data_IF_202010645278
#
_entry.id   IF_202010645278
#
_cell.length_a   1.000
_cell.length_b   1.000
_cell.length_c   1.000
_cell.angle_alpha   90.00
_cell.angle_beta   90.00
_cell.angle_gamma   90.00
#
_symmetry.space_group_name_H-M   'P 1'
#
loop_
_entity.id
_entity.type
_entity.pdbx_description
1 polymer ?
#
# COMPACT_ATOMS: atom_id res chain seq x y z
N UNK A 1 -2.06 -23.92 9.41
CA UNK A 1 -1.59 -23.06 10.21
C UNK A 1 -2.42 -22.54 11.61
N UNK A 2 -3.68 -22.54 11.27
CA UNK A 2 -5.34 -21.98 12.06
C UNK A 2 -5.17 -20.52 11.89
N UNK A 3 -4.97 -19.73 11.30
CA UNK A 3 -5.25 -18.35 11.15
C UNK A 3 -6.35 -18.05 10.95
N UNK A 4 -7.15 -18.45 9.44
CA UNK A 4 -8.30 -18.40 9.52
C UNK A 4 -9.78 -19.74 9.81
N UNK A 5 -10.61 -19.08 10.38
CA UNK A 5 -11.59 -20.26 10.38
C UNK A 5 -12.46 -20.67 9.39
N UNK A 6 -12.88 -21.40 9.24
CA UNK A 6 -13.95 -21.80 7.81
C UNK A 6 -15.06 -21.85 9.06
N UNK A 7 -16.68 -21.58 8.35
CA UNK A 7 -17.73 -21.84 9.16
C UNK A 7 -18.62 -21.60 7.86
N UNK A 8 -19.45 -22.82 8.14
CA UNK A 8 -20.56 -23.26 7.07
C UNK A 8 -21.90 -22.98 7.57
N UNK A 9 -22.58 -21.21 6.59
CA UNK A 9 -23.35 -20.93 6.93
C UNK A 9 -25.02 -21.93 6.72
N UNK A 10 -25.70 -22.54 7.37
CA UNK A 10 -26.82 -23.36 7.44
C UNK A 10 -27.55 -22.36 6.25
N UNK A 11 -28.36 -23.83 5.63
CA UNK A 11 -29.29 -23.14 4.35
C UNK A 11 -30.39 -22.11 5.06
N UNK A 12 -30.12 -20.82 4.46
CA UNK A 12 -31.81 -20.17 5.21
C UNK A 12 -31.47 -18.66 4.12
N UNK A 13 -33.28 -19.16 3.57
CA UNK A 13 -33.35 -18.12 2.66
C UNK A 13 -34.00 -18.38 1.08
N UNK A 14 -33.71 -18.01 -0.06
CA UNK A 14 -33.93 -18.49 -1.00
C UNK A 14 -32.99 -19.27 -1.81
N UNK A 15 -31.97 -19.42 -1.27
CA UNK A 15 -30.30 -19.67 -1.70
C UNK A 15 -30.30 -21.32 -1.12
N UNK A 16 -30.22 -22.34 -2.02
CA UNK A 16 -30.56 -23.70 -2.07
C UNK A 16 -28.61 -23.77 -2.02
N UNK A 17 -27.87 -23.62 -2.30
CA UNK A 17 -25.86 -23.55 -2.15
C UNK A 17 -25.90 -23.51 -0.64
N UNK A 18 -25.08 -23.95 -0.27
CA UNK A 18 -24.15 -23.85 1.47
C UNK A 18 -23.39 -22.84 0.86
N UNK A 19 -23.57 -21.74 1.93
CA UNK A 19 -22.37 -20.82 1.55
C UNK A 19 -21.19 -21.02 2.64
N UNK A 20 -19.95 -21.05 1.97
CA UNK A 20 -18.64 -21.03 3.18
C UNK A 20 -17.82 -19.76 3.76
N UNK A 21 -18.13 -19.18 4.63
CA UNK A 21 -17.51 -18.02 5.12
C UNK A 21 -16.18 -18.33 6.13
N UNK A 22 -15.19 -17.30 5.30
CA UNK A 22 -13.86 -17.65 5.89
C UNK A 22 -13.37 -16.04 7.09
N UNK A 23 -13.59 -16.49 8.15
CA UNK A 23 -12.84 -15.04 9.64
C UNK A 23 -11.60 -15.61 10.07
N UNK A 24 -11.27 -14.11 10.63
CA UNK A 24 -9.98 -14.51 11.00
C UNK A 24 -10.21 -15.31 12.48
N UNK A 25 -9.14 -15.93 12.89
CA UNK A 25 -8.88 -16.86 14.28
C UNK A 25 -8.20 -16.26 15.40
N UNK A 26 -8.63 -16.66 16.49
CA UNK A 26 -7.85 -15.70 17.82
C UNK A 26 -6.36 -15.69 17.31
N UNK A 27 -5.80 -16.89 16.88
CA UNK A 27 -4.36 -16.82 16.10
C UNK A 27 -3.97 -15.90 15.18
N UNK A 28 -4.88 -15.89 14.26
CA UNK A 28 -4.86 -15.00 13.34
C UNK A 28 -4.83 -13.71 13.73
N UNK A 29 -5.71 -12.77 14.74
CA UNK A 29 -5.35 -11.94 14.88
C UNK A 29 -3.93 -11.75 15.80
N UNK A 30 -3.36 -12.45 16.62
CA UNK A 30 -2.70 -12.26 17.37
C UNK A 30 -1.13 -11.88 15.49
N UNK A 31 -1.05 -13.44 15.11
CA UNK A 31 -0.45 -12.87 13.67
C UNK A 31 -0.37 -12.07 12.78
N UNK A 32 -1.44 -11.06 12.60
CA UNK A 32 -2.03 -10.26 12.18
C UNK A 32 -1.08 -8.62 12.98
N UNK A 33 -1.55 -8.70 14.66
CA UNK A 33 -0.90 -7.70 15.06
C UNK A 33 0.76 -8.05 14.86
N UNK A 34 1.29 -9.08 15.23
CA UNK A 34 2.96 -9.01 14.73
C UNK A 34 3.34 -8.48 13.49
N UNK A 35 2.32 -9.26 12.50
CA UNK A 35 2.33 -8.65 10.79
C UNK A 35 2.89 -6.90 11.05
N UNK A 36 1.78 -6.23 11.55
CA UNK A 36 1.43 -5.18 11.61
C UNK A 36 2.52 -4.44 12.66
N UNK A 37 3.23 -5.16 13.23
CA UNK A 37 3.44 -4.77 13.90
C UNK A 37 5.49 -4.18 13.63
N UNK A 38 5.51 -5.51 12.94
CA UNK A 38 7.05 -5.69 12.91
C UNK A 38 7.74 -4.90 11.73
N UNK A 39 9.24 -4.98 11.95
CA UNK A 39 9.94 -4.19 10.34
C UNK A 39 10.19 -5.14 9.19
N UNK A 40 9.92 -6.38 9.05
CA UNK A 40 10.16 -7.00 8.06
C UNK A 40 8.23 -7.32 7.44
N UNK A 41 7.05 -6.97 8.49
CA UNK A 41 5.66 -6.80 7.64
C UNK A 41 5.46 -5.81 6.61
N UNK A 42 4.96 -5.84 6.00
CA UNK A 42 4.18 -5.40 4.78
C UNK A 42 4.20 -4.13 4.35
N UNK A 43 5.13 -3.51 5.21
CA UNK A 43 5.78 -2.65 4.34
C UNK A 43 6.79 -1.94 3.78
N UNK A 44 7.90 -2.97 3.70
CA UNK A 44 9.34 -2.70 2.86
C UNK A 44 8.83 -3.13 1.19
N UNK A 45 7.87 -3.83 0.57
CA UNK A 45 8.05 -3.45 -0.79
C UNK A 45 6.82 -2.94 -1.12
N UNK A 46 7.04 -1.79 -2.29
CA UNK A 46 6.33 -0.41 -2.68
C UNK A 46 4.84 -1.49 -3.32
N UNK A 47 4.69 -2.69 -3.47
CA UNK A 47 3.94 -3.35 -4.20
C UNK A 47 2.59 -3.24 -3.02
N UNK A 48 2.61 -3.35 -1.64
CA UNK A 48 1.83 -3.71 -0.85
C UNK A 48 1.77 -2.38 0.13
N UNK A 49 1.94 -1.29 -0.25
CA UNK A 49 1.83 -0.02 0.44
C UNK A 49 -0.27 0.26 0.94
N UNK A 50 -0.69 0.00 -0.64
CA UNK A 50 -1.83 -0.04 -0.23
C UNK A 50 -2.97 -0.63 0.92
N UNK A 51 -2.60 -2.21 0.56
CA UNK A 51 -2.79 -2.85 2.02
C UNK A 51 -2.21 -2.41 3.43
N UNK A 52 -0.94 -1.59 3.01
CA UNK A 52 -0.66 -1.02 4.51
C UNK A 52 -1.57 -0.56 5.08
N UNK A 53 -1.59 1.09 3.83
CA UNK A 53 -2.47 2.08 4.54
C UNK A 53 -4.24 1.75 4.48
N UNK A 54 -4.63 0.37 4.47
CA UNK A 54 -5.97 -0.30 4.65
C UNK A 54 -5.75 -0.50 5.78
N UNK A 55 -4.91 -0.87 6.43
CA UNK A 55 -4.62 -1.52 8.17
C UNK A 55 -4.23 -0.65 8.87
N UNK A 56 -4.09 1.15 8.24
CA UNK A 56 -3.53 2.36 9.73
C UNK A 56 -4.47 2.19 10.36
N UNK A 57 -5.54 1.62 10.59
CA UNK A 57 -6.53 1.71 12.28
C UNK A 57 -5.96 1.00 13.49
N UNK A 58 -5.45 -0.42 13.15
CA UNK A 58 -5.33 -1.08 14.35
C UNK A 58 -3.74 -0.96 14.28
N UNK A 59 -2.68 -0.50 13.08
CA UNK A 59 -1.36 0.27 13.55
C UNK A 59 -0.93 1.10 14.25
N UNK A 60 0.16 1.03 15.16
CA UNK A 60 0.87 2.45 15.69
C UNK A 60 1.75 3.24 14.69
N UNK A 61 0.93 4.70 15.52
CA UNK A 61 1.43 6.04 14.83
C UNK A 61 2.93 5.71 14.55
N UNK A 62 4.11 5.08 15.47
CA UNK A 62 5.59 4.81 14.33
C UNK A 62 5.55 4.14 13.78
N UNK A 63 4.89 2.75 13.29
CA UNK A 63 4.48 2.55 12.48
C UNK A 63 4.06 2.69 11.09
N UNK A 64 2.97 3.46 10.90
CA UNK A 64 2.25 4.54 10.25
C UNK A 64 3.11 5.67 9.60
N UNK A 65 4.35 6.46 10.41
CA UNK A 65 5.16 7.17 10.23
C UNK A 65 6.16 6.26 9.10
N UNK A 66 6.57 5.20 9.42
CA UNK A 66 7.54 5.12 9.07
C UNK A 66 7.49 4.07 7.65
N UNK A 67 6.27 3.93 7.36
CA UNK A 67 5.86 3.25 6.02
C UNK A 67 5.77 4.22 5.15
N UNK A 68 4.85 5.23 5.84
CA UNK A 68 5.11 6.82 4.81
C UNK A 68 5.80 7.25 4.86
N UNK A 69 7.17 7.48 4.84
CA UNK A 69 8.51 8.01 4.95
C UNK A 69 9.20 6.71 3.79
N UNK A 70 9.40 5.92 4.25
CA UNK A 70 9.62 4.45 3.38
C UNK A 70 9.19 5.09 1.91
N UNK A 71 7.96 4.99 2.00
CA UNK A 71 7.08 4.83 0.39
C UNK A 71 7.44 6.23 0.00
N UNK A 72 7.43 7.55 1.14
CA UNK A 72 7.85 8.82 0.22
C UNK A 72 9.64 8.66 -0.39
N UNK A 73 10.27 8.52 0.44
CA UNK A 73 11.82 8.14 0.05
C UNK A 73 11.83 7.50 -1.49
N UNK A 74 11.25 6.07 -1.91
CA UNK A 74 11.12 5.33 -3.18
C UNK A 74 10.30 6.35 -4.07
N UNK A 75 9.46 7.03 -4.01
CA UNK A 75 8.74 7.76 -4.81
C UNK A 75 9.76 8.85 -4.94
N UNK A 76 10.11 9.64 -4.37
CA UNK A 76 11.48 10.62 -4.85
C UNK A 76 12.67 9.88 -5.37
N UNK A 77 13.27 8.93 -5.33
CA UNK A 77 14.16 8.65 -6.17
C UNK A 77 14.03 8.15 -7.07
N UNK A 78 12.79 7.34 -7.61
CA UNK A 78 11.93 7.36 -9.22
C UNK A 78 11.25 8.29 -9.67
N UNK A 79 10.93 9.33 -9.32
CA UNK A 79 10.77 10.99 -9.66
C UNK A 79 12.00 11.20 -10.26
N UNK A 80 13.52 11.40 -9.64
CA UNK A 80 14.60 11.75 -9.64
C UNK A 80 14.85 11.45 -11.22
N UNK A 81 14.79 9.57 -11.32
CA UNK A 81 15.47 9.42 -12.30
C UNK A 81 14.19 9.39 -14.04
N UNK A 82 13.03 9.60 -13.16
CA UNK A 82 11.89 9.59 -14.85
C UNK A 82 12.05 11.30 -14.93
N UNK A 83 12.66 12.01 -14.22
CA UNK A 83 13.26 13.37 -14.47
C UNK A 83 14.47 13.19 -15.42
N UNK A 84 15.45 12.61 -14.74
CA UNK A 84 16.46 12.39 -15.47
C UNK A 84 16.34 11.72 -17.02
N UNK A 85 15.53 11.23 -17.29
CA UNK A 85 15.53 10.46 -17.99
C UNK A 85 14.23 10.92 -19.24
N UNK A 86 13.87 12.05 -18.68
CA UNK A 86 13.20 13.08 -19.61
C UNK A 86 14.24 14.09 -20.39
N UNK A 87 15.08 14.23 -19.22
CA UNK A 87 15.74 15.40 -19.85
C UNK A 87 16.94 15.16 -21.17
N UNK A 88 17.55 13.83 -20.53
CA UNK A 88 17.95 12.63 -21.86
C UNK A 88 17.03 12.34 -23.16
N UNK A 89 16.23 12.40 -23.01
CA UNK A 89 15.22 11.70 -24.09
C UNK A 89 14.72 12.81 -25.25
N UNK A 90 15.19 14.34 -25.19
CA UNK A 90 14.93 15.13 -26.57
C UNK A 90 15.36 14.62 -28.04
N UNK A 91 16.10 14.07 -27.75
CA UNK A 91 16.24 12.91 -29.39
C UNK A 91 16.29 11.87 -29.60
N UNK A 92 14.95 11.16 -30.18
CA UNK A 92 14.69 10.20 -30.84
C UNK A 92 13.82 9.32 -30.44
N UNK A 93 13.13 9.68 -28.96
CA UNK A 93 11.86 8.69 -28.74
C UNK A 93 10.50 9.14 -29.20
N UNK A 94 9.79 8.43 -29.41
CA UNK A 94 8.30 7.94 -29.62
C UNK A 94 7.28 8.81 -29.06
N UNK A 95 6.54 9.70 -29.49
CA UNK A 95 5.97 10.79 -29.13
C UNK A 95 5.33 10.27 -27.60
N UNK A 96 4.56 9.17 -27.86
CA UNK A 96 3.63 8.42 -26.72
C UNK A 96 4.29 8.01 -25.92
N UNK A 97 5.63 7.32 -25.89
CA UNK A 97 6.88 7.03 -24.64
C UNK A 97 7.07 8.19 -23.99
N UNK A 98 7.18 9.06 -24.69
CA UNK A 98 7.15 10.94 -23.66
C UNK A 98 5.94 10.65 -22.96
N UNK A 99 5.23 11.06 -23.56
CA UNK A 99 3.61 11.58 -22.78
C UNK A 99 3.68 10.34 -21.54
N UNK A 100 3.63 9.16 -21.52
CA UNK A 100 3.55 7.99 -20.57
C UNK A 100 4.29 8.56 -19.70
N UNK A 101 6.09 8.46 -19.86
CA UNK A 101 7.45 9.38 -18.81
C UNK A 101 6.54 10.20 -18.37
N UNK A 102 6.43 11.59 -18.61
CA UNK A 102 5.55 12.48 -18.18
C UNK A 102 4.74 12.50 -17.27
N UNK A 103 3.37 11.76 -17.77
CA UNK A 103 2.12 11.06 -16.70
C UNK A 103 2.85 10.38 -15.82
N UNK A 104 4.05 9.77 -15.71
CA UNK A 104 4.55 8.46 -14.89
C UNK A 104 5.07 9.75 -14.07
N UNK A 105 5.19 10.37 -13.68
CA UNK A 105 6.28 11.97 -13.35
C UNK A 105 5.07 11.99 -12.58
N UNK A 106 4.21 12.73 -13.23
CA UNK A 106 3.51 13.58 -12.32
C UNK A 106 2.25 12.69 -11.57
N UNK A 107 2.54 11.43 -11.46
CA UNK A 107 1.33 10.83 -11.05
C UNK A 107 2.23 10.19 -9.33
N UNK A 108 3.94 10.53 -9.83
CA UNK A 108 4.89 10.17 -8.25
C UNK A 108 4.73 11.55 -7.58
N UNK A 109 4.56 12.86 -8.29
CA UNK A 109 5.32 13.88 -7.58
C UNK A 109 3.63 14.48 -6.54
N UNK A 110 2.39 14.14 -7.48
CA UNK A 110 1.05 14.27 -7.26
C UNK A 110 1.12 13.05 -5.29
N UNK A 111 1.72 11.76 -5.80
CA UNK A 111 2.01 10.88 -4.66
C UNK A 111 2.86 11.51 -3.26
N UNK A 112 3.66 12.02 -3.54
CA UNK A 112 4.77 12.47 -2.53
C UNK A 112 4.07 13.73 -2.14
N UNK A 113 3.34 14.50 -2.92
CA UNK A 113 2.60 15.67 -2.31
C UNK A 113 1.45 15.27 -1.20
N UNK A 114 0.66 14.29 -1.59
CA UNK A 114 0.04 13.62 -0.72
C UNK A 114 0.26 13.20 0.57
N UNK A 115 1.33 12.08 0.37
CA UNK A 115 2.48 11.17 1.62
C UNK A 115 2.94 12.59 2.23
N UNK A 116 3.52 13.46 2.25
CA UNK A 116 3.88 15.04 2.68
C UNK A 116 2.56 15.58 3.64
N UNK A 117 1.94 15.47 3.35
CA UNK A 117 0.24 16.30 4.02
C UNK A 117 0.34 15.06 4.72
N UNK A 118 -0.21 13.57 4.43
CA UNK A 118 -0.17 12.42 5.47
C UNK A 118 0.49 12.54 6.59
N UNK A 119 1.81 12.40 6.40
CA UNK A 119 3.00 12.66 7.33
C UNK A 119 2.85 14.02 8.36
N UNK A 120 2.40 15.11 7.65
CA UNK A 120 2.50 16.15 8.49
C UNK A 120 0.85 16.18 9.62
N UNK A 121 0.19 15.18 9.02
CA UNK A 121 -1.14 15.19 9.41
C UNK A 121 -1.00 14.13 11.10
N UNK A 122 -0.42 13.19 10.49
CA UNK A 122 -0.07 12.12 11.41
C UNK A 122 1.18 12.52 12.59
N UNK A 123 1.68 13.68 12.30
CA UNK A 123 2.64 13.72 13.33
C UNK A 123 2.15 14.81 14.53
N UNK A 124 1.08 15.42 13.68
CA UNK A 124 0.36 16.23 14.97
C UNK A 124 -0.78 15.99 15.47
N UNK A 125 -0.92 14.81 15.35
CA UNK A 125 -1.99 13.82 16.16
C UNK A 125 -1.48 12.99 17.41
#
# INVERSE_FOLDING_TARGET
>A
AGLIIQLEVPRGGKSKRVRIVYSISQKGISKFDELTQGPGGLGLDDDNFEVSVAFFGPTSTRNRLRILEGRQRRLKEKAEILKADLDKSAVGLDKYLLEWRRHSLETAEREITWLDQMIRSERKN
#
